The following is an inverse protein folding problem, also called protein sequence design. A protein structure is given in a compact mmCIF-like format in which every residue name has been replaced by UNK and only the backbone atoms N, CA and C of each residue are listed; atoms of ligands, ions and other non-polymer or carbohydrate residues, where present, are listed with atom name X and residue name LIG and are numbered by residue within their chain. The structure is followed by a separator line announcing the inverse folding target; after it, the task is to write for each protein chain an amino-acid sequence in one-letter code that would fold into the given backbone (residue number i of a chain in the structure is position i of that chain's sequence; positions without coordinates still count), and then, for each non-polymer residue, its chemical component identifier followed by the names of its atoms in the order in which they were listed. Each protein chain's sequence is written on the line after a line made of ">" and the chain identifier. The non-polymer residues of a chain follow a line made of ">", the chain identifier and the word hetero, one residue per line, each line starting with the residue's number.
data_IF_970337200448
#
_entry.id   IF_970337200448
#
_cell.length_a   1.000
_cell.length_b   1.000
_cell.length_c   1.000
_cell.angle_alpha   90.00
_cell.angle_beta   90.00
_cell.angle_gamma   90.00
#
_symmetry.space_group_name_H-M   'P 1'
#
loop_
_entity.id
_entity.type
_entity.pdbx_description
1 polymer ?
#
# COMPACT_ATOMS: atom_id res chain seq x y z
N UNK A 1 29.28 -7.33 8.40
CA UNK A 1 28.33 -5.77 8.35
C UNK A 1 27.08 -6.32 8.67
N UNK A 2 26.49 -5.85 9.99
CA UNK A 2 25.31 -5.88 10.60
C UNK A 2 24.14 -5.75 10.03
N UNK A 3 23.09 -6.59 9.53
CA UNK A 3 22.08 -6.52 8.41
C UNK A 3 21.12 -4.89 8.79
N UNK A 4 21.10 -4.15 7.80
CA UNK A 4 20.32 -3.37 7.75
C UNK A 4 18.95 -3.67 8.47
N UNK A 5 18.51 -2.98 9.30
CA UNK A 5 17.65 -3.22 9.71
C UNK A 5 16.39 -2.41 8.95
N UNK A 6 15.66 -3.12 7.93
CA UNK A 6 14.87 -2.70 7.08
C UNK A 6 13.38 -2.60 7.26
N UNK A 7 13.08 -1.43 7.30
CA UNK A 7 11.63 -1.09 7.43
C UNK A 7 10.66 -1.02 6.14
N UNK A 8 9.58 -1.78 6.75
CA UNK A 8 8.33 -1.50 5.92
C UNK A 8 6.91 -0.96 6.17
N UNK A 9 6.72 -0.02 5.28
CA UNK A 9 5.77 1.01 5.42
C UNK A 9 4.27 -0.04 3.98
N UNK A 10 3.26 0.20 4.63
CA UNK A 10 2.19 -0.39 3.88
C UNK A 10 0.60 0.35 4.04
N UNK A 11 0.54 1.19 3.16
CA UNK A 11 -1.04 1.55 3.56
C UNK A 11 -1.76 1.07 2.59
N UNK A 12 -2.85 0.50 3.95
CA UNK A 12 -3.93 0.03 3.45
C UNK A 12 -4.90 -0.09 2.11
N UNK A 13 -5.71 -0.80 2.17
CA UNK A 13 -7.33 -0.76 1.03
C UNK A 13 -7.94 -1.33 1.91
N UNK A 14 -8.53 -2.05 1.56
CA UNK A 14 -9.33 -3.10 2.08
C UNK A 14 -9.54 -4.23 3.04
N UNK A 15 -10.19 -4.28 4.02
CA UNK A 15 -10.50 -4.94 5.02
C UNK A 15 -10.54 -6.96 4.51
N UNK A 16 -10.52 -7.44 6.18
CA UNK A 16 -11.08 -8.78 5.56
C UNK A 16 -10.25 -9.58 4.77
N UNK A 17 -10.22 -10.27 3.52
CA UNK A 17 -9.27 -11.34 2.79
C UNK A 17 -8.18 -10.74 2.01
N UNK A 18 -8.14 -9.54 1.54
CA UNK A 18 -7.35 -8.56 1.22
C UNK A 18 -6.32 -8.25 2.14
N UNK A 19 -6.42 -7.63 3.36
CA UNK A 19 -5.98 -7.39 5.00
C UNK A 19 -5.25 -8.55 5.07
N UNK A 20 -5.84 -10.10 4.84
CA UNK A 20 -5.40 -11.14 5.35
C UNK A 20 -3.98 -11.55 4.57
N UNK A 21 -4.12 -11.34 3.39
CA UNK A 21 -3.03 -11.50 2.17
C UNK A 21 -2.05 -10.57 2.25
N UNK A 22 -2.30 -9.56 2.81
CA UNK A 22 -1.11 -8.10 3.49
C UNK A 22 -0.67 -8.61 4.88
N UNK A 23 -1.02 -9.20 5.51
CA UNK A 23 -0.29 -9.84 6.36
C UNK A 23 0.51 -11.44 6.69
N UNK A 24 0.05 -12.03 5.68
CA UNK A 24 0.44 -12.96 5.14
C UNK A 24 2.19 -12.60 4.49
N UNK A 25 1.74 -11.43 3.47
CA UNK A 25 3.03 -11.31 2.52
C UNK A 25 4.30 -10.76 3.96
N UNK A 26 3.76 -9.62 4.60
CA UNK A 26 4.87 -9.34 6.12
C UNK A 26 5.18 -10.35 6.33
N UNK A 27 4.14 -11.29 6.92
CA UNK A 27 4.43 -12.73 7.75
C UNK A 27 6.20 -13.39 6.94
N UNK A 28 5.39 -13.77 5.82
CA UNK A 28 6.69 -14.13 4.69
C UNK A 28 7.95 -13.39 4.61
N UNK A 29 7.65 -11.69 4.74
CA UNK A 29 9.15 -11.09 4.44
C UNK A 29 9.77 -11.06 5.76
N UNK A 30 9.38 -11.07 6.85
CA UNK A 30 10.06 -11.08 8.20
C UNK A 30 10.63 -12.27 8.37
N UNK A 31 9.84 -13.80 8.18
CA UNK A 31 10.27 -14.86 8.01
C UNK A 31 11.09 -15.40 7.18
N UNK A 32 11.69 -14.55 6.03
CA UNK A 32 12.68 -14.40 4.64
C UNK A 32 13.62 -13.69 5.61
N UNK A 33 13.75 -12.98 6.52
CA UNK A 33 14.76 -12.27 7.19
C UNK A 33 15.09 -10.57 6.44
N UNK A 34 14.02 -10.87 5.63
CA UNK A 34 14.08 -9.10 4.60
C UNK A 34 13.48 -8.32 5.05
N UNK A 35 12.75 -8.45 6.05
CA UNK A 35 12.04 -7.27 6.75
C UNK A 35 12.42 -7.37 8.30
N UNK A 36 12.72 -6.36 8.74
CA UNK A 36 12.78 -6.46 10.40
C UNK A 36 11.64 -5.94 10.92
N UNK A 37 10.97 -4.31 10.69
CA UNK A 37 9.68 -3.96 11.33
C UNK A 37 8.67 -3.21 10.15
N UNK A 38 7.63 -3.63 10.54
CA UNK A 38 6.43 -2.82 9.54
C UNK A 38 6.02 -2.14 10.34
N UNK A 39 4.96 -1.14 9.57
CA UNK A 39 4.45 0.29 9.93
C UNK A 39 3.25 -0.22 8.92
N UNK A 40 1.76 -0.34 9.72
CA UNK A 40 0.33 -0.69 8.87
C UNK A 40 -0.18 0.98 9.05
N UNK A 41 -0.05 1.26 8.24
CA UNK A 41 -1.09 2.57 7.63
C UNK A 41 -2.96 2.40 7.54
N UNK A 42 -3.62 2.15 8.14
CA UNK A 42 -5.19 2.45 8.17
C UNK A 42 -5.76 3.59 8.26
N UNK A 43 -6.87 3.55 8.03
CA UNK A 43 -7.71 5.09 7.91
C UNK A 43 -8.23 5.19 9.23
N UNK A 44 -8.55 6.35 9.77
CA UNK A 44 -9.19 6.61 10.74
C UNK A 44 -10.47 6.90 11.34
N UNK A 45 -11.18 6.77 10.32
CA UNK A 45 -12.76 6.29 10.39
C UNK A 45 -13.57 5.60 9.16
N UNK A 46 -14.42 4.83 9.42
CA UNK A 46 -15.20 3.91 7.89
C UNK A 46 -14.91 5.21 6.60
N UNK A 47 -14.09 4.07 5.62
CA UNK A 47 -13.69 4.60 4.63
C UNK A 47 -14.07 3.80 3.19
N UNK A 48 -14.34 4.64 2.46
CA UNK A 48 -14.89 3.70 1.09
C UNK A 48 -15.17 1.99 1.22
N UNK A 49 -16.17 1.99 2.11
CA UNK A 49 -16.84 1.10 2.27
C UNK A 49 -16.07 0.09 3.46
N UNK A 50 -15.20 -0.68 2.70
CA UNK A 50 -14.17 -1.73 2.68
C UNK A 50 -12.86 -1.15 3.70
N UNK A 51 -12.45 -0.26 3.41
CA UNK A 51 -11.15 0.14 4.02
C UNK A 51 -10.57 0.05 5.15
N UNK A 52 -9.74 -0.50 5.88
CA UNK A 52 -8.99 -0.97 6.88
C UNK A 52 -8.80 -0.15 8.14
N UNK A 53 -9.58 -0.20 8.97
CA UNK A 53 -9.16 0.74 10.17
C UNK A 53 -8.32 -0.72 11.49
N UNK A 54 -7.83 0.21 12.46
CA UNK A 54 -7.60 -0.58 13.28
C UNK A 54 -8.16 -1.78 13.90
N UNK A 55 -9.42 -1.49 14.25
CA UNK A 55 -10.11 -2.43 14.71
C UNK A 55 -10.38 -3.72 14.01
N UNK A 56 -10.14 -3.68 12.34
CA UNK A 56 -10.41 -4.94 11.40
C UNK A 56 -9.33 -5.18 11.30
N UNK A 57 -8.22 -4.90 12.00
CA UNK A 57 -6.65 -5.83 12.08
C UNK A 57 -6.92 -6.90 13.44
N UNK A 58 -7.18 -6.04 14.19
CA UNK A 58 -7.80 -6.89 15.46
C UNK A 58 -8.66 -7.58 15.61
N UNK A 59 -9.81 -7.56 14.72
CA UNK A 59 -11.19 -8.39 14.38
C UNK A 59 -10.59 -9.92 13.94
N UNK A 60 -9.93 -9.68 12.61
CA UNK A 60 -9.21 -10.50 12.05
C UNK A 60 -8.51 -11.26 12.45
N UNK A 61 -7.54 -11.07 13.49
CA UNK A 61 -6.28 -11.84 13.75
C UNK A 61 -7.80 -12.71 14.99
N UNK A 62 -8.43 -11.75 16.01
CA UNK A 62 -9.27 -12.64 16.90
C UNK A 62 -10.09 -13.63 15.83
N UNK A 63 -10.76 -13.46 15.01
CA UNK A 63 -11.17 -14.44 14.17
C UNK A 63 -10.21 -15.75 13.46
N UNK A 64 -9.30 -15.14 13.58
CA UNK A 64 -8.13 -16.76 12.87
C UNK A 64 -7.94 -17.27 14.01
N UNK A 65 -7.70 -16.41 15.31
CA UNK A 65 -7.26 -17.77 16.49
C UNK A 65 -8.29 -18.47 16.40
N UNK A 66 -9.68 -18.07 17.14
CA UNK A 66 -10.66 -18.95 17.18
C UNK A 66 -11.26 -19.95 15.64
N UNK A 67 -10.34 -20.20 14.71
CA UNK A 67 -10.15 -20.95 14.06
C UNK A 67 -10.22 -22.77 14.39
N UNK A 68 -10.51 -23.62 13.66
CA UNK A 68 -10.01 -24.85 13.87
C UNK A 68 -8.83 -25.43 12.85
N UNK A 69 -8.73 -24.34 12.37
CA UNK A 69 -6.85 -24.55 11.48
C UNK A 69 -6.04 -24.20 12.36
N UNK A 70 -4.97 -25.44 12.32
CA UNK A 70 -3.75 -25.24 13.88
C UNK A 70 -2.94 -24.01 12.99
N UNK A 71 -2.83 -24.01 11.55
CA UNK A 71 -1.95 -22.49 10.52
C UNK A 71 -2.68 -21.73 10.82
N UNK A 72 -4.08 -21.19 11.05
CA UNK A 72 -4.12 -19.96 11.17
C UNK A 72 -4.17 -19.53 12.34
N UNK A 73 -4.40 -20.04 13.26
CA UNK A 73 -4.30 -20.34 14.99
C UNK A 73 -3.17 -19.64 15.14
N UNK A 74 -1.99 -20.49 14.52
CA UNK A 74 -0.22 -20.06 14.65
C UNK A 74 -0.39 -19.11 14.21
N UNK A 75 -0.58 -18.79 12.74
CA UNK A 75 -0.19 -17.19 12.35
C UNK A 75 -0.68 -16.29 12.97
N UNK A 76 -2.08 -16.33 13.26
CA UNK A 76 -2.51 -15.16 14.57
C UNK A 76 -1.93 -14.71 15.58
N UNK A 77 -1.73 -16.08 16.45
CA UNK A 77 -0.63 -15.57 17.64
C UNK A 77 0.64 -15.32 17.24
N UNK A 78 1.37 -15.16 16.11
CA UNK A 78 2.78 -14.84 15.66
C UNK A 78 2.34 -13.53 15.15
N UNK A 79 1.79 -13.00 14.52
CA UNK A 79 1.02 -11.96 13.58
C UNK A 79 1.06 -10.99 15.56
N UNK A 80 0.01 -11.18 16.31
CA UNK A 80 0.03 -11.04 17.68
C UNK A 80 0.78 -10.52 18.17
N UNK A 81 1.62 -11.36 18.29
CA UNK A 81 3.14 -11.13 19.15
C UNK A 81 3.99 -10.73 18.56
N UNK A 82 4.02 -9.69 17.20
CA UNK A 82 4.65 -9.21 16.27
C UNK A 82 4.34 -7.78 16.55
N UNK A 83 2.90 -7.55 16.81
CA UNK A 83 2.30 -6.27 17.54
C UNK A 83 2.63 -5.95 18.62
N UNK A 84 2.30 -6.86 19.57
CA UNK A 84 2.77 -6.69 21.23
C UNK A 84 4.14 -6.43 21.07
N UNK A 85 5.00 -7.10 20.28
CA UNK A 85 6.20 -6.46 20.72
C UNK A 85 7.02 -5.46 19.71
N UNK A 86 5.95 -4.78 19.39
CA UNK A 86 6.66 -3.51 18.64
C UNK A 86 7.30 -3.62 17.28
N UNK A 87 7.29 -4.71 16.78
CA UNK A 87 7.69 -5.74 15.29
C UNK A 87 7.22 -5.41 14.31
N UNK A 88 5.58 -5.03 14.38
CA UNK A 88 4.73 -4.58 13.85
C UNK A 88 4.08 -3.43 14.23
N UNK A 89 3.67 -2.30 14.02
CA UNK A 89 3.33 -0.96 14.30
C UNK A 89 1.82 -0.81 13.67
N UNK A 90 0.78 -0.79 14.16
CA UNK A 90 -0.57 -0.23 13.47
C UNK A 90 -0.37 1.31 13.57
N UNK A 91 -0.77 2.03 12.46
CA UNK A 91 -0.31 3.51 12.69
C UNK A 91 -1.91 4.16 11.97
N UNK A 92 -2.21 5.00 12.51
CA UNK A 92 -3.48 5.77 12.46
C UNK A 92 -2.67 7.03 12.02
N UNK A 93 -3.33 7.58 11.03
CA UNK A 93 -2.82 8.62 10.42
C UNK A 93 -4.21 9.95 9.71
N UNK A 94 -4.79 10.92 10.07
CA UNK A 94 -5.61 11.48 9.42
C UNK A 94 -5.65 11.82 8.35
N UNK A 95 -4.15 12.07 7.58
CA UNK A 95 -4.23 12.32 6.14
C UNK A 95 -4.95 11.06 5.09
N UNK A 96 -4.40 9.97 5.31
CA UNK A 96 -5.42 8.81 4.49
C UNK A 96 -6.55 8.98 4.05
N UNK A 97 -7.61 9.93 4.86
CA UNK A 97 -8.73 10.34 5.00
C UNK A 97 -9.18 11.96 4.56
N UNK A 98 -8.53 12.65 4.24
CA UNK A 98 -8.18 13.75 3.73
C UNK A 98 -8.99 13.49 2.46
N UNK A 99 -8.99 14.79 1.95
CA UNK A 99 -9.21 15.17 -0.01
C UNK A 99 -8.20 14.90 -0.63
N UNK A 100 -6.94 15.03 0.01
CA UNK A 100 -5.65 15.38 -0.73
C UNK A 100 -5.49 14.93 -1.85
N UNK A 101 -4.69 14.52 -2.99
CA UNK A 101 -3.84 13.65 -3.27
C UNK A 101 -2.21 13.66 -2.52
N UNK A 102 -1.57 12.64 -3.02
CA UNK A 102 -0.66 12.63 -2.57
C UNK A 102 0.96 13.96 -2.13
N UNK A 103 0.55 14.24 -3.44
CA UNK A 103 1.78 15.46 -3.74
C UNK A 103 1.82 16.28 -2.82
N UNK A 104 0.59 16.70 -2.06
CA UNK A 104 0.06 17.60 -1.45
C UNK A 104 1.09 17.58 0.04
N UNK A 105 1.07 16.37 0.32
CA UNK A 105 1.19 15.56 1.60
C UNK A 105 2.43 16.36 2.27
N UNK A 106 3.72 16.70 1.50
CA UNK A 106 4.68 17.62 2.33
C UNK A 106 4.80 18.66 2.83
N UNK A 107 3.51 19.33 2.22
CA UNK A 107 3.18 21.11 2.80
C UNK A 107 1.86 20.84 3.51
N UNK A 108 0.83 20.16 3.44
CA UNK A 108 -0.31 19.86 4.66
C UNK A 108 0.24 19.18 5.63
N UNK A 109 1.05 17.96 5.42
CA UNK A 109 1.55 17.02 6.33
C UNK A 109 3.07 16.63 6.70
N UNK A 110 3.83 17.52 6.56
CA UNK A 110 5.27 17.62 6.89
C UNK A 110 6.11 16.59 8.19
N UNK A 111 5.29 16.29 8.65
CA UNK A 111 5.51 14.71 10.02
C UNK A 111 5.33 13.71 9.40
N UNK A 112 4.24 13.24 9.04
CA UNK A 112 4.03 12.28 8.11
C UNK A 112 4.78 12.36 7.02
N UNK A 113 4.97 13.13 6.01
CA UNK A 113 6.53 13.18 4.72
C UNK A 113 7.65 12.30 5.27
N UNK A 114 7.77 13.21 6.49
CA UNK A 114 9.11 12.84 7.44
C UNK A 114 8.87 11.75 7.80
N UNK A 115 7.60 10.74 8.50
CA UNK A 115 7.90 9.80 9.09
C UNK A 115 7.85 8.74 8.09
N UNK A 116 7.55 8.97 6.91
CA UNK A 116 7.67 7.72 5.52
C UNK A 116 8.99 7.62 4.86
N UNK A 117 9.79 9.18 5.16
CA UNK A 117 10.99 9.04 4.63
C UNK A 117 11.68 7.91 5.33
N UNK A 118 11.24 7.74 6.75
CA UNK A 118 12.47 6.59 7.25
C UNK A 118 12.29 5.26 6.61
N UNK A 119 11.12 4.88 5.86
CA UNK A 119 11.22 3.70 5.47
C UNK A 119 12.32 3.12 4.19
N UNK A 120 12.21 1.99 3.97
CA UNK A 120 13.34 1.72 2.63
C UNK A 120 12.16 1.28 1.63
N UNK A 121 10.96 0.68 1.87
CA UNK A 121 9.74 0.50 0.71
C UNK A 121 8.53 1.15 1.34
N UNK A 122 7.36 1.73 0.71
CA UNK A 122 6.28 1.76 0.63
C UNK A 122 5.56 1.25 0.29
N UNK A 123 4.38 0.34 0.64
CA UNK A 123 3.75 -0.21 -0.41
C UNK A 123 2.41 0.23 -0.66
N UNK A 124 1.49 0.54 -1.67
CA UNK A 124 0.55 1.44 -1.75
C UNK A 124 -0.54 0.00 -2.06
N UNK A 125 -1.62 -0.17 -1.49
CA UNK A 125 -2.40 -1.02 -1.75
C UNK A 125 -3.91 -0.69 -2.65
N UNK A 126 -3.76 -1.34 -3.26
CA UNK A 126 -5.99 -0.79 -3.89
C UNK A 126 -5.65 0.13 -5.08
N UNK A 127 -6.65 0.69 -5.64
CA UNK A 127 -7.43 1.87 -6.07
C UNK A 127 -7.13 2.74 -6.36
N UNK A 128 -7.79 2.97 -4.41
CA UNK A 128 -7.72 4.61 -3.93
C UNK A 128 -6.58 5.38 -4.08
N UNK A 129 -5.16 4.01 -3.38
CA UNK A 129 -4.17 4.94 -2.76
C UNK A 129 -3.61 4.92 -4.31
N UNK A 130 -3.77 4.56 -5.38
CA UNK A 130 -3.43 4.30 -6.98
C UNK A 130 -3.81 6.34 -7.59
N UNK A 131 -4.84 6.40 -7.05
CA UNK A 131 -5.64 7.77 -7.81
C UNK A 131 -4.48 8.70 -7.21
N UNK A 132 -4.57 8.51 -5.92
CA UNK A 132 -4.21 9.77 -4.64
C UNK A 132 -2.41 9.66 -5.00
N UNK A 133 -1.87 8.84 -4.99
CA UNK A 133 -0.86 8.59 -6.22
C UNK A 133 -0.38 9.67 -6.95
N UNK A 134 -1.57 9.65 -7.85
CA UNK A 134 -1.48 10.00 -9.45
C UNK A 134 -2.08 11.61 -9.62
N UNK A 135 -2.67 11.78 -8.31
CA UNK A 135 -3.69 12.91 -8.35
C UNK A 135 -5.11 12.95 -9.13
N UNK A 136 -5.50 11.34 -9.27
CA UNK A 136 -6.64 11.55 -9.75
C UNK A 136 -6.71 12.29 -11.12
N UNK A 137 -5.80 12.53 -11.87
CA UNK A 137 -5.78 13.34 -13.22
C UNK A 137 -6.02 12.37 -14.73
N UNK A 138 -6.44 13.50 -15.88
CA UNK A 138 -6.42 12.65 -16.93
C UNK A 138 -4.92 12.58 -17.53
N UNK A 139 -4.35 11.81 -17.19
CA UNK A 139 -2.66 11.31 -17.72
C UNK A 139 -2.86 11.11 -19.22
N UNK A 140 -1.66 10.98 -19.89
CA UNK A 140 -1.61 10.54 -21.37
C UNK A 140 -1.17 9.01 -20.45
N UNK A 141 -1.81 7.87 -20.46
CA UNK A 141 -1.74 6.51 -20.40
C UNK A 141 0.49 5.91 -20.59
N UNK A 142 0.88 6.83 -21.19
CA UNK A 142 2.64 6.46 -21.60
C UNK A 142 3.04 7.58 -20.48
N UNK A 143 2.61 8.45 -19.73
CA UNK A 143 3.34 9.24 -18.48
C UNK A 143 4.00 8.29 -17.84
N UNK A 144 5.10 8.44 -17.49
CA UNK A 144 6.03 7.48 -16.46
C UNK A 144 5.22 7.86 -15.26
N UNK A 145 5.30 6.66 -14.67
CA UNK A 145 4.56 6.61 -12.82
C UNK A 145 5.69 7.73 -12.36
N UNK A 146 6.99 7.54 -12.33
CA UNK A 146 7.48 9.15 -11.75
C UNK A 146 6.78 10.38 -11.49
N UNK A 147 6.57 10.61 -13.12
CA UNK A 147 6.16 11.70 -13.10
C UNK A 147 4.53 11.75 -12.72
N UNK A 148 3.73 11.33 -13.12
CA UNK A 148 2.55 11.01 -12.23
C UNK A 148 2.54 11.26 -10.73
N UNK A 149 3.71 10.64 -9.96
CA UNK A 149 3.81 10.88 -8.84
C UNK A 149 3.93 12.53 -8.23
N UNK A 150 3.69 13.61 -9.11
CA UNK A 150 3.83 14.66 -9.00
C UNK A 150 4.24 15.43 -8.02
N UNK A 151 5.99 14.43 -7.86
CA UNK A 151 6.91 15.00 -6.86
C UNK A 151 6.50 14.48 -5.43
N UNK A 152 5.88 13.34 -5.20
CA UNK A 152 5.64 12.67 -4.35
C UNK A 152 6.54 11.78 -4.29
N UNK A 153 7.24 11.61 -3.30
CA UNK A 153 8.49 10.27 -3.13
C UNK A 153 9.46 10.37 -1.93
N UNK A 154 8.58 10.35 -0.68
CA UNK A 154 9.15 10.50 0.68
C UNK A 154 10.14 9.38 1.10
N UNK A 155 10.01 8.05 0.21
CA UNK A 155 10.84 7.07 0.20
C UNK A 155 10.72 5.95 -1.45
N UNK A 156 11.56 5.22 -1.68
CA UNK A 156 11.03 4.03 -2.67
C UNK A 156 10.13 2.95 -2.44
N UNK A 157 8.64 3.55 -3.24
CA UNK A 157 7.68 3.14 -3.48
C UNK A 157 7.01 2.02 -4.32
N UNK A 158 6.52 1.05 -4.00
CA UNK A 158 5.69 0.32 -5.25
C UNK A 158 4.22 0.47 -4.41
N UNK A 159 3.43 0.32 -5.98
CA UNK A 159 1.66 0.63 -5.59
C UNK A 159 1.33 -1.38 -6.46
N UNK A 160 0.82 -1.33 -5.65
CA UNK A 160 -0.53 -2.69 -5.79
C UNK A 160 -1.66 -2.42 -6.04
N UNK A 161 -2.14 -2.23 -7.22
CA UNK A 161 -3.23 -2.02 -7.71
C UNK A 161 -3.95 -2.88 -9.31
N UNK A 162 -4.97 -3.43 -8.23
CA UNK A 162 -6.09 -3.95 -9.43
C UNK A 162 -6.88 -2.44 -9.68
N UNK A 163 -6.97 -2.80 -11.17
CA UNK A 163 -7.69 -1.11 -11.97
C UNK A 163 -8.97 -1.15 -11.92
N UNK A 164 -9.57 -0.60 -11.35
CA UNK A 164 -10.82 0.51 -10.88
C UNK A 164 -11.16 1.38 -11.39
N UNK A 165 -10.71 2.06 -11.93
CA UNK A 165 -10.73 4.01 -12.20
C UNK A 165 -9.75 4.30 -13.63
N UNK A 166 -10.25 5.06 -14.58
CA UNK A 166 -10.39 5.25 -15.78
C UNK A 166 -8.18 5.91 -15.18
N UNK A 167 -8.04 6.65 -14.53
CA UNK A 167 -6.67 7.31 -13.99
C UNK A 167 -5.30 5.77 -14.46
N UNK A 168 -4.79 5.67 -15.51
CA UNK A 168 -3.77 4.43 -15.48
C UNK A 168 -2.75 5.17 -16.65
N UNK A 169 -1.39 4.79 -16.10
CA UNK A 169 0.26 5.96 -16.54
C UNK A 169 0.95 4.70 -16.41
N UNK A 170 2.30 4.97 -17.43
CA UNK A 170 3.87 3.91 -17.78
C UNK A 170 3.08 2.96 -18.54
N UNK A 171 2.21 2.93 -19.31
CA UNK A 171 2.20 1.68 -20.49
C UNK A 171 2.72 2.07 -21.35
N UNK A 172 3.18 0.81 -22.21
CA UNK A 172 4.15 0.57 -23.30
C UNK A 172 2.93 1.51 -24.51
N UNK A 173 3.57 2.43 -25.21
CA UNK A 173 2.42 3.13 -26.10
C UNK A 173 1.58 1.97 -27.21
N UNK A 174 0.36 1.86 -27.24
CA UNK A 174 -0.75 1.08 -27.94
C UNK A 174 -1.21 -0.34 -26.93
N UNK A 175 -0.62 -0.29 -25.81
CA UNK A 175 -1.69 -0.66 -24.70
C UNK A 175 -2.67 -0.15 -24.75
N UNK A 176 -2.89 0.77 -24.52
CA UNK A 176 -4.84 0.95 -23.88
C UNK A 176 -5.30 1.10 -25.12
N UNK A 177 -5.11 0.77 -26.43
CA UNK A 177 -5.90 0.59 -27.39
C UNK A 177 -6.03 -0.46 -28.35
N UNK A 178 -4.87 -1.72 -27.54
CA UNK A 178 -5.39 -3.18 -27.66
C UNK A 178 -6.49 -3.74 -26.43
N UNK A 179 -6.44 -2.80 -25.92
CA UNK A 179 -7.10 -3.20 -24.24
C UNK A 179 -8.37 -2.67 -24.53
N UNK A 180 -8.78 -1.71 -25.44
CA UNK A 180 -10.11 -1.19 -25.72
C UNK A 180 -10.60 -1.83 -26.95
N UNK A 181 -9.71 -2.65 -27.77
CA UNK A 181 -10.32 -3.39 -28.64
C UNK A 181 -11.07 -4.69 -27.82
N UNK A 182 -10.70 -4.99 -26.64
CA UNK A 182 -11.27 -6.20 -26.12
C UNK A 182 -12.18 -5.83 -25.04
N UNK A 183 -12.12 -4.74 -24.60
CA UNK A 183 -13.27 -4.12 -23.33
C UNK A 183 -13.04 -2.89 -23.35
N UNK A 184 -14.12 -2.05 -23.40
CA UNK A 184 -14.09 -0.84 -23.63
C UNK A 184 -13.54 -0.54 -21.65
N UNK A 185 -14.32 -1.40 -20.83
CA UNK A 185 -14.44 -1.15 -19.77
C UNK A 185 -13.71 -1.35 -18.56
N UNK A 186 -12.12 -2.02 -19.42
CA UNK A 186 -11.23 -2.66 -18.68
C UNK A 186 -10.49 -1.85 -17.46
N UNK A 187 -10.56 -0.30 -17.36
CA UNK A 187 -10.30 -0.11 -16.56
C UNK A 187 -11.37 0.20 -15.30
N UNK A 188 -12.16 -0.38 -15.65
CA UNK A 188 -13.44 0.05 -14.39
C UNK A 188 -13.68 -1.83 -13.63
N UNK A 189 -13.72 -3.00 -14.34
CA UNK A 189 -14.49 -4.38 -13.94
C UNK A 189 -13.23 -4.62 -12.90
N UNK A 190 -11.91 -4.37 -12.84
CA UNK A 190 -10.55 -4.99 -11.69
C UNK A 190 -10.32 -6.48 -12.22
N UNK A 191 -10.64 -6.40 -13.19
CA UNK A 191 -9.74 -7.56 -14.08
C UNK A 191 -8.75 -7.37 -14.24
N UNK A 192 -7.80 -6.27 -14.73
CA UNK A 192 -6.29 -6.00 -14.60
C UNK A 192 -6.04 -5.10 -13.69
N UNK A 193 -4.35 -5.61 -13.51
CA UNK A 193 -3.31 -4.92 -12.13
C UNK A 193 -2.03 -4.22 -13.17
N UNK A 194 -1.82 -3.75 -12.21
CA UNK A 194 -0.23 -3.22 -12.25
C UNK A 194 0.36 -3.28 -10.96
N UNK A 195 1.99 -2.98 -10.89
CA UNK A 195 2.78 -3.59 -9.87
C UNK A 195 3.80 -2.41 -10.29
N UNK A 196 3.54 -1.31 -9.72
CA UNK A 196 4.52 0.13 -10.48
C UNK A 196 5.47 0.28 -9.01
N UNK A 197 6.93 0.65 -9.57
CA UNK A 197 7.80 0.43 -8.51
C UNK A 197 8.55 2.15 -8.89
N UNK A 198 8.51 2.93 -7.97
CA UNK A 198 9.44 4.27 -7.95
C UNK A 198 10.90 4.10 -6.70
N UNK A 199 11.98 4.05 -7.38
CA UNK A 199 13.03 3.86 -6.65
C UNK A 199 13.26 5.50 -6.07
N UNK A 200 13.56 6.01 -4.90
CA UNK A 200 13.92 6.95 -4.65
C UNK A 200 15.63 7.34 -4.81
N UNK A 201 16.02 8.04 -5.63
CA UNK A 201 17.89 8.09 -5.82
C UNK A 201 18.42 8.27 -4.55
N UNK A 202 19.19 7.59 -3.85
CA UNK A 202 19.80 8.18 -2.83
C UNK A 202 20.95 9.12 -3.49
N UNK A 203 20.62 10.70 -3.63
CA UNK A 203 21.44 11.44 -3.17
C UNK A 203 22.37 11.59 -2.01
N UNK A 204 23.26 10.78 -1.95
CA UNK A 204 24.61 11.05 -0.79
C UNK A 204 25.22 12.24 -1.21
N UNK A 205 24.73 13.37 -0.76
CA UNK A 205 25.43 14.33 -0.82
C UNK A 205 26.21 14.83 0.46
#
# INVERSE_FOLDING_TARGET
>A
MASKDVLIDIVLDNAGFELFCDLCLLYFLQAAKLVKRVRLYVKMMPWFISDTLEKDIHWLLDTLLKSNHKNLVKFSEECTNKITAGEWEIVNEPFWTYPHDFSEMESTDPLLYKKLSESDLIVFKGDLNYRKLAGDRQWDETTSFKEALNGFLPSSLVALRTIKADVVVGLQSGTCDLLNKKSQNWKFTGDYAVIQCCKKSNNLS
#
